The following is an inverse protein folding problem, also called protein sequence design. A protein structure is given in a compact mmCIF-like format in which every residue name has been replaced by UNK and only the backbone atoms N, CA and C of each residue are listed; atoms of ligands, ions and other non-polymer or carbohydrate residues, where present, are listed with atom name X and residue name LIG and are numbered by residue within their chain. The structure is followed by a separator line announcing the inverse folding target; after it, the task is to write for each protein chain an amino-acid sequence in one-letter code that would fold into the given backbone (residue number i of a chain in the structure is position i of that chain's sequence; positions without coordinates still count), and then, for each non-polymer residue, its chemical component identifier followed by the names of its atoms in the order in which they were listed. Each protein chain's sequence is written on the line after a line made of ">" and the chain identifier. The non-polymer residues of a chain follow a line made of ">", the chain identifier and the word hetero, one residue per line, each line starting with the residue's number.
data_IF_550098971224
#
_entry.id   IF_550098971224
#
_cell.length_a   1.000
_cell.length_b   1.000
_cell.length_c   1.000
_cell.angle_alpha   90.00
_cell.angle_beta   90.00
_cell.angle_gamma   90.00
#
_symmetry.space_group_name_H-M   'P 1'
#
loop_
_entity.id
_entity.type
_entity.pdbx_description
1 polymer ?
#
# COMPACT_ATOMS: atom_id res chain seq x y z
N UNK A 1 -20.97 -8.41 48.34
CA UNK A 1 -20.81 -9.22 47.49
C UNK A 1 -20.61 -9.37 46.07
N UNK A 2 -19.78 -8.75 45.36
CA UNK A 2 -20.06 -8.65 44.04
C UNK A 2 -19.65 -9.54 43.06
N UNK A 3 -20.14 -10.30 42.48
CA UNK A 3 -19.14 -11.74 41.86
C UNK A 3 -19.85 -11.36 40.17
N UNK A 4 -18.81 -10.96 39.71
CA UNK A 4 -18.29 -10.42 38.41
C UNK A 4 -18.33 -11.66 37.45
N UNK A 5 -18.74 -12.42 36.22
CA UNK A 5 -18.67 -12.69 34.89
C UNK A 5 -16.99 -12.40 34.66
N UNK A 6 -16.47 -13.70 33.31
CA UNK A 6 -17.40 -14.66 32.87
C UNK A 6 -15.75 -15.26 32.20
N UNK A 7 -15.98 -16.43 31.68
CA UNK A 7 -14.99 -16.97 30.71
C UNK A 7 -13.74 -17.43 30.69
N UNK A 8 -13.41 -18.68 30.89
CA UNK A 8 -12.36 -19.15 30.76
C UNK A 8 -12.60 -20.52 30.13
N UNK A 9 -12.05 -20.12 28.02
CA UNK A 9 -12.59 -21.34 27.09
C UNK A 9 -10.75 -21.18 26.39
N UNK A 10 -9.73 -22.21 26.72
CA UNK A 10 -9.75 -22.86 26.44
C UNK A 10 -8.40 -22.35 25.65
N UNK A 11 -6.67 -22.67 26.27
CA UNK A 11 -5.75 -22.80 25.34
C UNK A 11 -5.66 -23.63 24.32
N UNK A 12 -5.02 -23.14 22.69
CA UNK A 12 -4.80 -24.39 22.19
C UNK A 12 -3.25 -24.10 21.75
N UNK A 13 -2.43 -24.78 22.27
CA UNK A 13 -1.20 -25.69 21.80
C UNK A 13 -0.64 -25.19 20.63
N UNK A 14 0.96 -24.59 20.88
CA UNK A 14 1.93 -25.22 20.75
C UNK A 14 2.78 -25.25 19.29
N UNK A 15 3.19 -24.79 19.17
CA UNK A 15 4.73 -25.75 18.66
C UNK A 15 4.71 -25.70 16.83
N UNK A 16 4.84 -24.52 16.30
CA UNK A 16 5.61 -25.69 15.09
C UNK A 16 6.65 -24.17 14.86
N UNK A 17 7.88 -24.42 15.03
CA UNK A 17 9.45 -23.92 14.73
C UNK A 17 9.89 -24.65 13.76
N UNK A 18 10.20 -23.66 12.45
CA UNK A 18 11.39 -23.89 11.68
C UNK A 18 11.41 -22.59 10.75
N UNK A 19 12.74 -22.49 10.59
CA UNK A 19 13.71 -21.35 10.87
C UNK A 19 14.20 -20.33 10.58
N UNK A 20 13.79 -19.07 11.22
CA UNK A 20 14.70 -17.69 11.06
C UNK A 20 16.01 -17.61 10.10
N UNK A 21 16.00 -17.77 8.75
CA UNK A 21 16.99 -17.07 7.68
C UNK A 21 17.34 -15.56 8.49
N UNK A 22 18.01 -15.19 9.41
CA UNK A 22 19.13 -14.58 9.92
C UNK A 22 19.80 -13.68 8.80
N UNK A 23 19.31 -12.53 8.62
CA UNK A 23 20.18 -11.02 7.90
C UNK A 23 20.17 -10.31 8.90
N UNK A 24 20.79 -9.82 9.86
CA UNK A 24 20.27 -8.83 10.43
C UNK A 24 20.15 -7.28 10.34
N UNK A 25 19.43 -6.66 10.68
CA UNK A 25 19.58 -5.43 10.51
C UNK A 25 18.44 -4.05 10.64
N UNK A 26 18.45 -3.98 12.12
CA UNK A 26 17.35 -2.66 12.89
C UNK A 26 15.31 -3.10 12.61
N UNK A 27 15.10 -2.80 13.71
CA UNK A 27 13.79 -2.69 14.06
C UNK A 27 13.43 -1.61 13.24
N UNK A 28 13.51 -1.24 11.65
CA UNK A 28 12.94 0.05 10.76
C UNK A 28 11.25 0.23 11.46
N UNK A 29 10.94 0.87 11.83
CA UNK A 29 9.22 1.40 12.21
C UNK A 29 8.65 0.72 10.86
N UNK A 30 7.85 0.08 10.96
CA UNK A 30 6.36 -0.09 9.72
C UNK A 30 6.55 1.23 8.69
N UNK A 31 7.38 1.06 7.35
CA UNK A 31 6.67 1.95 6.43
C UNK A 31 5.41 2.07 6.23
N UNK A 32 5.03 3.46 5.52
CA UNK A 32 3.99 3.49 5.34
C UNK A 32 3.26 2.38 4.53
N UNK A 33 2.55 1.07 4.87
CA UNK A 33 2.74 -0.05 4.50
C UNK A 33 1.38 0.13 3.26
N UNK A 34 0.33 0.87 3.03
CA UNK A 34 -0.72 0.66 2.49
C UNK A 34 -1.04 2.21 1.42
N UNK A 35 -0.51 2.33 0.71
CA UNK A 35 -1.43 3.66 -0.38
C UNK A 35 -2.26 3.99 -0.62
N UNK A 36 -3.12 2.92 0.15
CA UNK A 36 -4.96 3.00 0.59
C UNK A 36 -4.90 3.70 1.50
N UNK A 37 -4.56 3.72 2.44
CA UNK A 37 -4.56 4.35 3.51
C UNK A 37 -4.10 6.06 3.64
N UNK A 38 -3.13 6.27 2.33
CA UNK A 38 -2.94 7.84 2.01
C UNK A 38 -4.36 8.53 1.47
N UNK A 39 -4.85 7.59 0.65
CA UNK A 39 -5.80 7.84 -0.15
C UNK A 39 -6.91 7.90 0.35
N UNK A 40 -7.95 9.45 0.36
CA UNK A 40 -8.95 9.83 1.18
C UNK A 40 -9.97 9.41 -0.30
N UNK A 41 -11.54 9.41 0.20
CA UNK A 41 -12.92 8.92 -0.41
C UNK A 41 -12.67 9.56 -1.71
N UNK A 42 -12.93 10.73 -2.15
CA UNK A 42 -12.91 11.79 -3.22
C UNK A 42 -11.47 11.30 -3.95
N UNK A 43 -10.56 11.46 -3.59
CA UNK A 43 -9.45 10.81 -4.05
C UNK A 43 -9.15 9.61 -5.21
N UNK A 44 -9.96 8.52 -4.13
CA UNK A 44 -10.57 6.67 -4.58
C UNK A 44 -11.16 7.49 -5.90
N UNK A 45 -12.57 8.20 -5.86
CA UNK A 45 -13.44 8.08 -6.86
C UNK A 45 -12.56 8.83 -7.88
N UNK A 46 -12.08 9.83 -7.74
CA UNK A 46 -11.45 10.82 -8.65
C UNK A 46 -10.32 9.72 -9.88
N UNK A 47 -9.80 8.81 -8.90
CA UNK A 47 -8.34 8.06 -9.59
C UNK A 47 -8.96 7.25 -10.46
N UNK A 48 -10.45 6.46 -9.74
CA UNK A 48 -10.57 5.34 -10.83
C UNK A 48 -11.74 5.95 -11.71
N UNK A 49 -12.19 7.03 -11.69
CA UNK A 49 -13.28 7.50 -13.26
C UNK A 49 -11.87 8.37 -14.29
N UNK A 50 -10.82 9.04 -13.51
CA UNK A 50 -10.16 9.70 -14.14
C UNK A 50 -8.82 8.84 -14.85
N UNK A 51 -8.08 8.39 -14.33
CA UNK A 51 -7.10 7.28 -14.36
C UNK A 51 -7.24 5.93 -14.31
N UNK A 52 -8.36 5.49 -14.32
CA UNK A 52 -8.34 3.79 -14.44
C UNK A 52 -9.38 3.91 -15.33
N UNK A 53 -10.52 4.87 -15.73
CA UNK A 53 -11.13 4.69 -17.10
C UNK A 53 -12.46 3.81 -16.08
N UNK A 54 -12.85 3.77 -14.79
CA UNK A 54 -13.98 3.21 -14.26
C UNK A 54 -13.03 2.06 -13.87
N UNK A 55 -12.04 1.29 -13.88
CA UNK A 55 -12.06 0.01 -13.54
C UNK A 55 -11.71 -0.02 -12.82
N UNK A 56 -12.66 -0.11 -11.20
CA UNK A 56 -11.68 -0.64 -9.73
C UNK A 56 -11.18 -1.39 -9.47
N UNK A 57 -11.50 -2.39 -10.18
CA UNK A 57 -10.72 -3.73 -9.92
C UNK A 57 -9.25 -3.65 -9.98
N UNK A 58 -8.71 -2.78 -11.72
CA UNK A 58 -7.22 -2.99 -11.82
C UNK A 58 -7.38 -1.59 -10.73
N UNK A 59 -7.73 -1.07 -10.49
CA UNK A 59 -7.03 0.10 -9.01
C UNK A 59 -6.84 -0.53 -7.92
N UNK A 60 -7.74 -1.82 -7.78
CA UNK A 60 -6.99 -2.51 -6.57
C UNK A 60 -5.81 -3.13 -6.46
N UNK A 61 -6.23 -3.43 -8.08
CA UNK A 61 -4.51 -4.59 -8.13
C UNK A 61 -3.48 -3.58 -7.95
N UNK A 62 -3.53 -2.34 -9.00
CA UNK A 62 -2.15 -1.72 -9.21
C UNK A 62 -1.72 -1.09 -8.08
N UNK A 63 -2.46 -0.62 -6.76
CA UNK A 63 -2.14 -0.37 -5.44
C UNK A 63 -1.92 -1.61 -4.96
N UNK A 64 -1.52 -2.78 -4.52
CA UNK A 64 -1.23 -4.18 -4.49
C UNK A 64 -0.04 -4.21 -4.87
N UNK A 65 0.10 -4.04 -6.17
CA UNK A 65 1.21 -4.22 -7.27
C UNK A 65 2.24 -2.91 -6.34
N UNK A 66 1.67 -2.32 -6.59
CA UNK A 66 2.64 -0.41 -5.88
C UNK A 66 3.18 -0.84 -4.37
N UNK A 67 2.15 -1.10 -3.74
CA UNK A 67 2.85 -1.13 -2.66
C UNK A 67 3.43 -2.40 -2.24
N UNK A 68 3.78 -3.14 -3.02
CA UNK A 68 4.56 -4.72 -2.86
C UNK A 68 6.00 -4.35 -3.48
N UNK A 69 6.61 -2.64 -4.12
CA UNK A 69 7.84 -2.59 -4.37
C UNK A 69 8.96 -2.02 -2.70
N UNK A 70 9.92 -2.38 -3.13
CA UNK A 70 10.80 -1.72 -2.25
C UNK A 70 11.16 -0.22 -1.95
N UNK A 71 11.13 0.26 -3.10
CA UNK A 71 11.73 1.63 -2.98
C UNK A 71 11.20 2.54 -4.41
N UNK A 72 11.07 3.58 -4.42
CA UNK A 72 10.34 4.50 -5.02
C UNK A 72 10.37 4.60 -6.66
N UNK A 73 11.42 4.47 -6.89
CA UNK A 73 11.67 4.31 -8.26
C UNK A 73 11.80 3.12 -9.08
N UNK A 74 11.27 1.69 -8.42
CA UNK A 74 11.00 0.60 -8.67
C UNK A 74 9.40 0.90 -9.64
N UNK A 75 8.75 1.19 -7.98
CA UNK A 75 7.32 1.77 -8.42
C UNK A 75 6.84 2.97 -9.27
N UNK A 76 7.71 3.95 -9.37
CA UNK A 76 8.04 4.65 -10.73
C UNK A 76 7.74 4.40 -12.23
N UNK A 77 8.73 3.57 -12.14
CA UNK A 77 8.90 2.87 -13.63
C UNK A 77 8.01 1.93 -14.04
N UNK A 78 7.49 1.16 -12.73
CA UNK A 78 6.51 0.27 -13.38
C UNK A 78 4.81 1.00 -13.86
N UNK A 79 4.58 2.03 -12.91
CA UNK A 79 3.43 3.04 -13.33
C UNK A 79 3.77 3.42 -14.28
N UNK A 80 4.70 3.87 -15.15
CA UNK A 80 4.90 4.67 -15.80
C UNK A 80 4.92 4.03 -17.42
N UNK A 81 4.97 2.76 -16.82
CA UNK A 81 5.12 1.22 -18.12
C UNK A 81 3.93 0.88 -17.97
N UNK A 82 2.83 0.63 -16.90
CA UNK A 82 1.55 -0.56 -17.05
C UNK A 82 0.81 0.13 -17.10
N UNK A 83 0.41 1.52 -16.27
CA UNK A 83 -0.57 2.48 -16.36
C UNK A 83 -0.36 3.64 -16.97
N UNK A 84 0.43 4.94 -17.03
CA UNK A 84 0.71 5.53 -17.71
C UNK A 84 0.93 5.50 -19.70
N UNK A 85 1.71 4.73 -19.60
CA UNK A 85 1.50 4.36 -21.04
C UNK A 85 0.55 3.65 -21.63
N UNK A 86 0.06 2.49 -21.13
CA UNK A 86 -1.08 1.61 -21.56
C UNK A 86 -2.41 2.29 -21.31
N UNK A 87 -2.70 3.33 -20.50
CA UNK A 87 -3.87 3.60 -19.90
C UNK A 87 -4.21 5.30 -20.80
N UNK A 88 -2.86 5.55 -21.04
CA UNK A 88 -2.88 6.99 -21.86
C UNK A 88 -3.08 7.79 -20.99
N UNK A 89 -2.42 8.00 -19.23
CA UNK A 89 -2.34 9.03 -18.81
C UNK A 89 -1.75 10.34 -19.58
N UNK A 90 -2.56 11.39 -18.79
CA UNK A 90 -1.74 12.61 -19.08
C UNK A 90 -0.86 13.24 -18.01
N UNK A 91 0.59 13.37 -18.56
CA UNK A 91 1.17 13.62 -17.79
C UNK A 91 1.40 15.28 -16.81
N UNK A 92 0.54 16.08 -17.56
CA UNK A 92 0.60 17.14 -17.69
C UNK A 92 -1.05 17.66 -16.54
N UNK A 93 -2.09 16.49 -16.14
CA UNK A 93 -3.14 16.10 -15.09
C UNK A 93 -2.63 16.33 -13.88
N UNK A 94 -3.70 16.96 -13.43
CA UNK A 94 -3.11 17.59 -11.47
C UNK A 94 -3.74 16.14 -11.16
N UNK A 95 -4.86 15.43 -11.51
CA UNK A 95 -5.12 13.77 -10.95
C UNK A 95 -3.59 13.08 -11.21
N UNK A 96 -3.09 13.09 -12.51
CA UNK A 96 -1.53 12.37 -12.22
C UNK A 96 -0.46 12.93 -11.31
N UNK A 97 -0.26 13.87 -11.34
CA UNK A 97 0.33 14.59 -10.37
C UNK A 97 -0.13 14.42 -8.98
N UNK A 98 -1.34 14.33 -9.08
CA UNK A 98 -1.85 14.09 -7.15
C UNK A 98 -1.62 12.60 -6.71
N UNK A 99 -1.55 11.52 -7.55
CA UNK A 99 -1.53 10.20 -7.59
C UNK A 99 -0.06 9.65 -7.28
N UNK A 100 0.83 10.95 -8.27
CA UNK A 100 2.60 10.29 -8.26
C UNK A 100 2.94 11.22 -6.67
N UNK A 101 2.47 11.99 -5.97
CA UNK A 101 2.31 12.43 -5.04
C UNK A 101 2.27 11.46 -3.69
N UNK A 102 1.30 11.23 -3.48
CA UNK A 102 0.75 9.86 -2.58
C UNK A 102 1.51 8.52 -3.09
N UNK A 103 2.00 7.96 -4.06
CA UNK A 103 3.08 7.04 -4.59
C UNK A 103 4.18 7.28 -3.45
N UNK A 104 4.92 8.64 -3.77
CA UNK A 104 6.26 9.23 -3.08
C UNK A 104 6.20 9.29 -1.87
N UNK A 105 4.81 9.56 -1.13
CA UNK A 105 5.06 9.70 0.40
C UNK A 105 4.75 8.17 1.13
N UNK A 106 4.10 7.50 0.23
CA UNK A 106 4.57 5.76 0.83
C UNK A 106 5.72 5.17 0.68
N UNK A 107 6.61 5.82 0.13
CA UNK A 107 8.11 5.19 -0.05
C UNK A 107 8.56 6.14 1.03
N UNK A 108 8.26 7.42 1.66
CA UNK A 108 8.56 8.33 2.36
C UNK A 108 9.17 8.66 1.77
N UNK A 109 9.40 10.51 2.02
CA UNK A 109 9.43 11.29 0.87
C UNK A 109 11.30 11.41 1.78
N UNK A 110 11.86 11.14 0.96
CA UNK A 110 13.52 10.66 1.56
C UNK A 110 14.36 11.58 2.92
N UNK A 111 13.78 10.90 4.18
CA UNK A 111 14.52 11.85 5.08
C UNK A 111 16.14 10.48 5.34
N UNK A 112 16.98 11.19 4.27
CA UNK A 112 18.48 10.70 4.90
C UNK A 112 18.44 10.79 6.38
#
# INVERSE_FOLDING_TARGET
>A
INEALAEQNTSINDRLSVPKSELGGTLIGDPVQDLRKAIGINDRFTFISELFRGDEAMYERSLKTINNFGVHSEAEYWITRELETKLGWDGGSETVTHFYQLVKRRFGAGVR
#
